data_IF_616641943509
#
_entry.id   IF_616641943509
#
_cell.length_a   1.000
_cell.length_b   1.000
_cell.length_c   1.000
_cell.angle_alpha   90.00
_cell.angle_beta   90.00
_cell.angle_gamma   90.00
#
_symmetry.space_group_name_H-M   'P 1'
#
loop_
_entity.id
_entity.type
_entity.pdbx_description
1 polymer ?
#
# COMPACT_ATOMS: atom_id res chain seq x y z
N UNK A 1 17.36 -8.56 20.82
CA UNK A 1 17.13 -9.48 19.40
C UNK A 1 15.79 -9.55 19.29
N UNK A 2 15.07 -9.03 18.57
CA UNK A 2 13.51 -8.78 18.16
C UNK A 2 13.05 -10.41 17.76
N UNK A 3 12.30 -10.93 18.06
CA UNK A 3 11.15 -11.94 17.84
C UNK A 3 10.98 -12.22 16.72
N UNK A 4 11.54 -13.48 16.33
CA UNK A 4 11.59 -13.68 14.98
C UNK A 4 10.03 -14.04 14.40
N UNK A 5 9.74 -12.76 13.33
CA UNK A 5 8.27 -11.90 13.06
C UNK A 5 7.78 -13.04 12.09
N UNK A 6 6.62 -13.91 12.44
CA UNK A 6 5.85 -14.56 11.57
C UNK A 6 5.84 -13.81 9.96
N UNK A 7 6.52 -14.98 8.54
CA UNK A 7 6.02 -14.61 7.46
C UNK A 7 4.60 -14.74 6.99
N UNK A 8 4.42 -13.49 6.40
CA UNK A 8 3.20 -13.37 5.94
C UNK A 8 3.42 -13.00 4.19
N UNK A 9 2.43 -13.65 3.71
CA UNK A 9 1.90 -13.38 2.13
C UNK A 9 0.92 -11.87 1.99
N UNK A 10 1.85 -10.50 1.46
CA UNK A 10 0.43 -9.49 1.38
C UNK A 10 -0.05 -9.79 0.00
N UNK A 11 -1.04 -10.00 0.19
CA UNK A 11 -2.05 -9.95 -1.51
C UNK A 11 -2.71 -8.82 -2.31
N UNK A 12 -3.02 -8.15 -1.40
CA UNK A 12 -4.21 -7.09 -2.07
C UNK A 12 -3.97 -5.83 -0.63
N UNK A 13 -4.02 -4.48 -1.29
CA UNK A 13 -4.44 -3.12 -0.28
C UNK A 13 -5.55 -2.19 -1.21
N UNK A 14 -5.84 -2.13 -0.52
CA UNK A 14 -7.51 -1.42 -0.59
C UNK A 14 -7.30 0.27 0.16
N UNK A 15 -7.35 1.04 -0.38
CA UNK A 15 -7.22 2.46 0.08
C UNK A 15 -8.74 2.85 0.38
N UNK A 16 -9.40 3.33 1.17
CA UNK A 16 -10.57 3.91 1.51
C UNK A 16 -10.32 5.45 1.44
N UNK A 17 -11.19 6.67 1.21
CA UNK A 17 -10.85 7.52 0.96
C UNK A 17 -12.19 8.34 0.21
N UNK A 18 -12.32 9.85 0.38
CA UNK A 18 -13.18 10.45 -0.46
C UNK A 18 -12.81 10.93 -2.15
N UNK A 19 -13.47 10.58 -2.92
CA UNK A 19 -13.17 11.01 -4.54
C UNK A 19 -12.69 12.23 -4.37
N UNK A 20 -10.81 11.95 -4.66
CA UNK A 20 -9.75 13.21 -5.49
C UNK A 20 -10.59 14.13 -5.96
N UNK A 21 -10.51 15.18 -5.06
CA UNK A 21 -11.19 16.30 -5.66
C UNK A 21 -11.29 16.81 -7.02
N UNK A 22 -10.12 16.64 -7.79
CA UNK A 22 -9.75 16.84 -9.42
C UNK A 22 -9.57 16.11 -9.98
N UNK A 23 -10.02 15.39 -11.14
CA UNK A 23 -9.41 14.22 -12.48
C UNK A 23 -7.93 14.43 -12.48
N UNK A 24 -7.52 14.93 -12.47
CA UNK A 24 -5.63 14.74 -12.52
C UNK A 24 -5.06 14.54 -11.35
N UNK A 25 -5.70 14.71 -10.09
CA UNK A 25 -5.07 14.52 -8.52
C UNK A 25 -4.73 13.01 -8.71
N UNK A 26 -3.40 12.73 -7.94
CA UNK A 26 -2.95 11.28 -7.85
C UNK A 26 -2.37 10.93 -6.96
N UNK A 27 -2.26 9.34 -6.57
CA UNK A 27 -1.72 9.35 -5.36
C UNK A 27 -0.81 7.71 -5.85
N UNK A 28 0.33 8.06 -5.57
CA UNK A 28 0.91 6.83 -6.09
C UNK A 28 1.58 6.17 -4.88
N UNK A 29 1.25 4.79 -5.29
CA UNK A 29 1.73 4.18 -3.89
C UNK A 29 2.65 3.01 -4.08
N UNK A 30 4.11 3.37 -3.40
CA UNK A 30 4.97 2.34 -3.41
C UNK A 30 5.17 1.79 -2.10
N UNK A 31 5.41 0.58 -2.27
CA UNK A 31 5.58 -0.35 -1.47
C UNK A 31 7.33 -0.65 -0.72
N UNK A 32 7.99 -1.61 0.19
CA UNK A 32 8.81 -2.32 0.53
C UNK A 32 8.85 -3.53 1.40
N UNK A 33 9.37 -4.43 1.52
CA UNK A 33 9.23 -5.19 2.84
C UNK A 33 10.58 -5.24 3.31
N UNK A 34 10.05 -5.96 5.01
CA UNK A 34 11.60 -5.67 5.64
C UNK A 34 12.57 -4.50 5.43
N UNK A 35 13.46 -5.30 5.10
CA UNK A 35 14.40 -3.89 5.56
C UNK A 35 15.08 -3.95 3.80
N UNK A 36 14.38 -4.21 2.60
CA UNK A 36 14.94 -3.76 1.29
C UNK A 36 15.14 -1.94 1.51
N UNK A 37 16.08 -2.19 0.66
CA UNK A 37 16.46 -0.52 0.23
C UNK A 37 15.98 0.50 -0.65
N UNK A 38 14.76 -0.29 -1.44
CA UNK A 38 14.50 0.15 -2.59
C UNK A 38 13.08 0.07 -2.35
N UNK A 39 12.07 1.47 -2.44
CA UNK A 39 10.41 0.87 -2.84
C UNK A 39 10.75 0.57 -4.08
N UNK A 40 9.32 0.09 -4.76
CA UNK A 40 8.17 -0.49 -5.78
C UNK A 40 7.59 0.44 -5.70
N UNK A 41 7.44 0.50 -6.87
CA UNK A 41 5.99 1.26 -7.13
C UNK A 41 4.56 0.49 -7.16
N UNK A 42 3.65 0.35 -7.16
CA UNK A 42 2.73 -0.26 -7.19
C UNK A 42 1.53 -0.06 -8.39
N UNK A 43 1.09 1.71 -8.13
CA UNK A 43 0.35 1.58 -8.83
C UNK A 43 -0.02 3.24 -8.52
N UNK A 44 -0.98 3.62 -9.63
CA UNK A 44 -1.75 5.26 -9.22
C UNK A 44 -2.84 4.94 -9.13
N UNK A 45 -3.30 5.79 -8.40
CA UNK A 45 -4.42 6.10 -7.84
C UNK A 45 -4.99 7.33 -8.16
N UNK A 46 -6.22 7.26 -8.82
CA UNK A 46 -6.89 8.62 -9.07
C UNK A 46 -8.34 8.24 -8.40
N UNK A 47 -9.75 9.45 -9.03
CA UNK A 47 -11.05 9.24 -8.37
C UNK A 47 -11.45 7.80 -9.17
N UNK A 48 -10.82 7.16 -10.04
CA UNK A 48 -11.80 5.80 -10.55
C UNK A 48 -11.56 4.94 -10.06
N UNK A 49 -10.65 4.41 -9.14
CA UNK A 49 -9.80 3.45 -9.20
C UNK A 49 -9.63 3.43 -7.64
N UNK A 50 -9.48 4.40 -6.79
CA UNK A 50 -9.40 4.50 -5.17
C UNK A 50 -10.15 3.54 -4.21
N UNK A 51 -11.42 3.22 -4.80
CA UNK A 51 -11.99 2.28 -3.95
C UNK A 51 -11.86 0.83 -4.38
N UNK A 52 -10.90 0.30 -5.35
CA UNK A 52 -10.64 -0.84 -5.77
C UNK A 52 -9.48 -1.68 -4.62
N UNK A 53 -9.84 -3.09 -4.91
CA UNK A 53 -8.55 -3.46 -4.54
C UNK A 53 -7.39 -4.02 -5.52
N UNK A 54 -5.83 -3.76 -4.85
CA UNK A 54 -4.87 -3.60 -5.53
C UNK A 54 -4.36 -4.29 -5.60
N UNK A 55 -4.29 -5.24 -6.36
CA UNK A 55 -3.07 -6.92 -6.51
C UNK A 55 -1.75 -6.30 -5.88
N UNK A 56 -1.43 -6.90 -5.04
CA UNK A 56 0.06 -7.16 -4.52
C UNK A 56 0.49 -8.79 -4.25
N UNK A 57 1.57 -9.40 -4.96
CA UNK A 57 2.19 -10.46 -4.07
C UNK A 57 3.73 -10.58 -3.30
N UNK A 58 3.07 -10.19 -2.59
CA UNK A 58 4.98 -9.79 -2.02
C UNK A 58 5.23 -10.78 -0.41
N UNK A 59 5.98 -11.84 0.20
CA UNK A 59 6.46 -12.50 1.24
C UNK A 59 7.44 -11.01 1.67
N UNK A 60 6.86 -11.05 3.35
CA UNK A 60 7.73 -10.40 4.18
C UNK A 60 6.89 -10.39 5.50
N UNK A 61 7.97 -10.12 6.41
CA UNK A 61 7.23 -10.20 7.92
C UNK A 61 7.06 -8.44 8.42
N UNK A 62 6.80 -7.81 7.48
CA UNK A 62 6.82 -6.34 7.63
C UNK A 62 6.82 -5.90 6.24
N UNK A 63 5.10 -4.75 5.86
CA UNK A 63 5.18 -4.22 4.69
C UNK A 63 5.18 -2.72 5.07
N UNK A 64 5.67 -1.62 4.00
CA UNK A 64 5.58 -0.36 4.70
C UNK A 64 5.18 0.27 2.94
N UNK A 65 4.33 1.20 3.07
CA UNK A 65 3.61 1.73 2.25
C UNK A 65 4.06 3.02 2.76
N UNK A 66 4.43 3.76 1.28
CA UNK A 66 4.45 4.97 1.15
C UNK A 66 3.40 5.20 0.04
N UNK A 67 2.62 6.59 0.37
CA UNK A 67 1.66 7.33 -0.52
C UNK A 67 2.40 8.47 -0.67
N UNK A 68 2.33 8.64 -1.89
CA UNK A 68 2.65 10.40 -2.89
C UNK A 68 1.59 10.77 -3.56
N UNK A 69 1.43 11.81 -2.49
CA UNK A 69 -0.24 13.10 -3.08
C UNK A 69 0.69 13.54 -4.27
N UNK A 70 0.25 13.64 -5.78
CA UNK A 70 0.29 14.39 -6.77
C UNK A 70 -0.90 15.35 -7.22
N UNK A 71 -1.00 16.81 -6.83
CA UNK A 71 -2.28 17.53 -6.80
C UNK A 71 -1.83 18.16 -8.17
N UNK A 72 -3.04 18.40 -8.94
CA UNK A 72 -2.75 19.61 -10.53
C UNK A 72 -3.04 20.44 -10.01
N UNK A 73 -1.94 21.52 -10.10
CA UNK A 73 -2.24 22.91 -9.47
C UNK A 73 -2.29 23.50 -8.45
N UNK A 74 -3.00 24.64 -8.24
CA UNK A 74 -3.46 25.32 -6.74
C UNK A 74 -4.05 24.66 -5.73
N UNK A 75 -4.39 23.17 -5.52
CA UNK A 75 -5.25 22.75 -4.88
C UNK A 75 -4.05 22.72 -3.66
N UNK A 76 -4.37 22.82 -2.61
CA UNK A 76 -3.94 23.38 -1.14
C UNK A 76 -4.22 22.03 -0.32
N UNK A 77 -5.53 21.33 -0.95
CA UNK A 77 -5.92 20.65 0.18
C UNK A 77 -5.68 18.95 0.47
N UNK A 78 -4.86 18.85 1.20
CA UNK A 78 -4.41 17.38 0.96
C UNK A 78 -5.33 16.15 0.90
N UNK A 79 -5.41 15.49 0.30
CA UNK A 79 -6.92 13.79 0.05
C UNK A 79 -7.16 13.78 1.59
N UNK A 80 -7.71 13.34 2.01
CA UNK A 80 -8.38 12.24 3.61
C UNK A 80 -8.16 11.09 2.76
N UNK A 81 -7.32 10.27 3.83
CA UNK A 81 -7.22 9.07 4.09
C UNK A 81 -7.74 8.56 5.01
N UNK A 82 -8.92 7.84 4.73
CA UNK A 82 -9.55 7.17 6.08
C UNK A 82 -9.45 5.93 6.59
N UNK A 83 -9.31 5.13 5.48
CA UNK A 83 -8.91 3.71 6.17
C UNK A 83 -7.45 3.41 5.12
N UNK A 84 -6.77 2.45 5.49
CA UNK A 84 -5.72 1.48 4.50
C UNK A 84 -6.42 0.09 4.60
N UNK A 85 -6.58 -0.91 3.98
CA UNK A 85 -6.88 -2.21 4.42
C UNK A 85 -5.85 -2.72 3.70
N UNK A 86 -5.22 -4.04 3.96
CA UNK A 86 -4.51 -5.12 3.64
C UNK A 86 -4.71 -6.44 3.89
N UNK A 87 -5.29 -7.07 2.70
CA UNK A 87 -5.12 -8.43 2.64
C UNK A 87 -3.76 -9.40 2.86
N UNK A 88 -3.77 -10.09 3.89
CA UNK A 88 -2.49 -10.91 4.12
C UNK A 88 -2.98 -12.25 4.69
N UNK A 89 -2.00 -13.74 4.45
CA UNK A 89 -2.26 -14.75 5.23
C UNK A 89 -0.71 -14.97 5.50
N UNK A 90 -1.06 -15.39 6.82
CA UNK A 90 0.49 -16.04 7.67
C UNK A 90 1.11 -17.51 6.70
N UNK A 91 1.88 -17.42 6.89
CA UNK A 91 3.02 -18.21 6.22
C UNK A 91 3.12 -19.49 7.49
N UNK A 92 2.78 -18.81 8.62
CA UNK A 92 3.86 -19.54 9.88
C UNK A 92 5.40 -19.51 9.64
N UNK A 93 6.18 -20.04 10.52
CA UNK A 93 7.25 -20.59 10.50
C UNK A 93 7.37 -22.34 9.65
N UNK A 94 6.67 -22.48 9.09
CA UNK A 94 6.61 -23.66 8.13
C UNK A 94 8.43 -24.07 7.62
N UNK A 95 9.05 -23.63 8.67
CA UNK A 95 10.71 -25.21 8.30
C UNK A 95 9.83 -26.83 8.70
N UNK A 96 8.94 -27.28 7.49
CA UNK A 96 8.64 -28.53 7.84
C UNK A 96 8.25 -29.13 6.93
N UNK A 97 8.80 -29.90 5.62
CA UNK A 97 10.37 -31.00 6.34
C UNK A 97 11.22 -31.01 5.70
#
# INVERSE_FOLDING_TARGET
>A
MGEPGVVKLFKDIKLNMPPLPTANETITITWKVDEESTYHTLTTVNSVNQHKWLPLQVRGKTLQLKLTYAAAGTNTNSPQLNSINISYANLGNRLSR
#
